data_IF_272201220224
#
_entry.id   IF_272201220224
#
_cell.length_a   1.000
_cell.length_b   1.000
_cell.length_c   1.000
_cell.angle_alpha   90.00
_cell.angle_beta   90.00
_cell.angle_gamma   90.00
#
_symmetry.space_group_name_H-M   'P 1'
#
loop_
_entity.id
_entity.type
_entity.pdbx_description
1 polymer ?
#
# COMPACT_ATOMS: atom_id res chain seq x y z
N UNK A 1 23.38 51.65 36.66
CA UNK A 1 23.29 50.55 36.83
C UNK A 1 22.46 49.96 37.18
N UNK A 2 21.72 50.04 35.91
CA UNK A 2 20.12 49.49 35.86
C UNK A 2 20.38 47.67 35.85
N UNK A 3 19.79 47.57 37.26
CA UNK A 3 20.09 45.66 36.92
C UNK A 3 19.17 45.29 36.13
N UNK A 4 18.92 44.82 34.63
CA UNK A 4 18.08 44.04 34.23
C UNK A 4 17.83 42.92 34.93
N UNK A 5 16.65 41.90 35.05
CA UNK A 5 16.22 40.92 35.46
C UNK A 5 16.24 40.17 34.57
N UNK A 6 17.06 39.40 34.56
CA UNK A 6 16.82 38.24 33.78
C UNK A 6 15.47 37.33 33.25
N UNK A 7 14.85 37.27 32.23
CA UNK A 7 14.13 36.48 31.87
C UNK A 7 13.69 35.39 32.95
N UNK A 8 13.10 34.72 33.12
CA UNK A 8 13.14 33.53 33.54
C UNK A 8 12.78 32.54 32.71
N UNK A 9 13.27 32.19 31.82
CA UNK A 9 12.66 31.09 30.30
C UNK A 9 12.46 29.96 31.14
N UNK A 10 10.99 29.76 31.01
CA UNK A 10 9.59 29.00 31.96
C UNK A 10 10.50 27.73 30.86
N UNK A 11 11.79 26.78 31.38
CA UNK A 11 11.95 25.58 30.91
C UNK A 11 10.61 24.99 30.80
N UNK A 12 10.25 24.74 29.12
CA UNK A 12 9.19 23.52 29.26
C UNK A 12 9.20 22.44 29.65
N UNK A 13 8.81 21.61 30.34
CA UNK A 13 9.30 20.40 30.52
C UNK A 13 8.87 19.38 29.24
N UNK A 14 9.53 18.81 28.34
CA UNK A 14 8.96 17.73 27.59
C UNK A 14 7.99 16.28 28.12
N UNK A 15 6.60 16.40 28.10
CA UNK A 15 6.06 15.30 28.72
C UNK A 15 6.96 13.80 27.97
N UNK A 16 7.21 13.01 28.90
CA UNK A 16 7.47 11.50 28.29
C UNK A 16 6.83 10.60 26.94
N UNK A 17 5.63 11.06 27.47
CA UNK A 17 4.77 10.20 26.14
C UNK A 17 4.74 11.00 25.08
N UNK A 18 5.25 10.40 24.09
CA UNK A 18 5.26 10.76 22.74
C UNK A 18 3.64 10.12 21.76
N UNK A 19 2.65 11.33 22.05
CA UNK A 19 1.46 11.02 21.31
C UNK A 19 2.07 10.90 19.91
N UNK A 20 1.19 9.77 19.44
CA UNK A 20 1.22 9.40 17.79
C UNK A 20 0.73 10.21 17.06
N UNK A 21 2.25 10.67 15.87
CA UNK A 21 1.08 11.82 15.13
C UNK A 21 -0.44 11.25 14.44
N UNK A 22 -0.27 12.28 13.70
CA UNK A 22 -1.40 11.78 12.81
C UNK A 22 -0.61 11.28 11.44
N UNK A 23 -0.47 9.54 11.18
CA UNK A 23 -0.37 8.93 10.17
C UNK A 23 -1.56 7.98 9.61
N UNK A 24 -1.06 8.39 8.20
CA UNK A 24 -2.18 7.62 7.17
C UNK A 24 -1.91 5.69 7.78
N UNK A 25 -3.27 5.37 7.62
CA UNK A 25 -3.03 3.78 8.06
C UNK A 25 -2.55 2.95 6.73
N UNK A 26 -2.13 1.62 7.33
CA UNK A 26 -1.62 1.22 6.37
C UNK A 26 -2.45 -0.13 5.61
N UNK A 27 -2.12 0.70 4.14
CA UNK A 27 -3.20 0.07 3.08
C UNK A 27 -2.50 -1.09 2.82
N UNK A 28 -1.63 -1.44 2.36
CA UNK A 28 -0.73 -2.97 2.04
C UNK A 28 -0.30 -3.65 3.32
N UNK A 29 -1.71 -4.42 3.51
CA UNK A 29 -1.79 -5.57 4.74
C UNK A 29 -1.63 -6.65 4.23
N UNK A 30 -1.40 -7.78 5.50
CA UNK A 30 -1.47 -8.92 5.10
C UNK A 30 -2.71 -9.14 4.45
N UNK A 31 -2.79 -10.17 3.37
CA UNK A 31 -3.73 -10.63 2.75
C UNK A 31 -4.68 -9.38 1.40
N UNK A 32 -3.52 -8.22 1.71
CA UNK A 32 -4.07 -7.01 0.26
C UNK A 32 -3.32 -7.49 -0.76
N UNK A 33 -1.71 -7.75 -0.55
CA UNK A 33 -0.50 -8.23 -1.29
C UNK A 33 -0.18 -9.44 -1.47
N UNK A 34 0.53 -9.99 -2.11
CA UNK A 34 1.31 -11.29 -2.40
C UNK A 34 2.64 -10.79 -2.23
N UNK A 35 2.62 -10.81 -0.80
CA UNK A 35 4.40 -10.28 -0.13
C UNK A 35 5.51 -11.41 0.50
N UNK A 36 4.39 -12.82 0.80
CA UNK A 36 5.36 -13.37 2.06
C UNK A 36 6.11 -14.79 0.65
N UNK A 37 5.99 -14.52 -0.49
CA UNK A 37 6.79 -16.12 -0.94
C UNK A 37 8.21 -15.45 -1.69
N UNK A 38 8.01 -13.82 -1.61
CA UNK A 38 9.26 -13.59 -2.93
C UNK A 38 10.15 -13.21 -1.61
N UNK A 39 11.35 -14.38 -1.37
CA UNK A 39 12.59 -13.76 -0.54
C UNK A 39 13.75 -12.92 -1.49
N UNK A 40 13.78 -12.01 -1.49
CA UNK A 40 15.21 -11.03 -2.29
C UNK A 40 16.16 -11.28 -2.26
N UNK A 41 16.28 -11.91 -0.95
CA UNK A 41 17.78 -11.62 -0.34
C UNK A 41 18.49 -10.28 -0.75
N UNK A 42 19.63 -10.83 -1.67
CA UNK A 42 20.74 -9.45 -1.57
C UNK A 42 19.84 -8.99 -3.90
N UNK A 43 19.12 -10.22 -3.97
CA UNK A 43 19.29 -9.97 -5.48
C UNK A 43 18.41 -7.84 -5.66
N UNK A 44 18.31 -7.57 -6.75
CA UNK A 44 17.41 -6.26 -7.23
C UNK A 44 16.29 -6.58 -8.28
N UNK A 45 16.24 -7.81 -8.24
CA UNK A 45 15.17 -8.74 -9.14
C UNK A 45 14.48 -9.73 -8.67
N UNK A 46 13.46 -9.90 -9.19
CA UNK A 46 12.77 -11.34 -8.64
C UNK A 46 11.85 -11.66 -10.04
N UNK A 47 12.14 -12.96 -10.56
CA UNK A 47 11.41 -13.34 -11.89
C UNK A 47 10.40 -14.51 -10.78
N UNK A 48 8.75 -14.22 -11.32
CA UNK A 48 7.84 -14.61 -11.37
C UNK A 48 7.06 -15.37 -12.31
N UNK A 49 7.46 -16.71 -12.38
CA UNK A 49 6.25 -17.03 -13.63
C UNK A 49 4.57 -17.27 -13.57
N UNK A 50 4.24 -16.99 -14.14
CA UNK A 50 2.67 -16.47 -14.47
C UNK A 50 2.45 -17.56 -15.36
N UNK A 51 1.33 -18.43 -15.04
CA UNK A 51 0.93 -19.83 -15.96
C UNK A 51 -0.51 -19.74 -16.68
N UNK A 52 -0.67 -19.19 -17.31
CA UNK A 52 -2.07 -19.45 -18.13
C UNK A 52 -2.33 -20.55 -18.94
N UNK A 53 -3.67 -20.66 -18.17
CA UNK A 53 -4.13 -21.92 -18.20
C UNK A 53 -4.96 -22.22 -20.10
N UNK A 54 -4.60 -23.41 -20.54
CA UNK A 54 -4.83 -24.13 -21.90
C UNK A 54 -6.18 -24.11 -21.86
N UNK A 55 -6.82 -23.71 -22.34
CA UNK A 55 -8.26 -24.04 -22.14
C UNK A 55 -8.99 -24.98 -23.70
N UNK A 56 -7.41 -25.12 -24.49
CA UNK A 56 -7.70 -26.48 -25.43
C UNK A 56 -7.90 -27.86 -25.54
N UNK A 57 -8.32 -28.38 -24.01
CA UNK A 57 -8.49 -29.89 -23.41
C UNK A 57 -10.32 -30.06 -23.57
N UNK A 58 -9.84 -30.85 -24.10
CA UNK A 58 -11.69 -31.41 -24.94
C UNK A 58 -11.61 -32.53 -24.20
N UNK A 59 -12.79 -33.52 -24.36
CA UNK A 59 -13.20 -34.64 -23.67
C UNK A 59 -12.72 -35.26 -24.63
N UNK A 60 -11.87 -36.57 -24.17
CA UNK A 60 -10.69 -37.64 -24.53
C UNK A 60 -11.73 -38.40 -25.16
N UNK A 61 -12.01 -39.00 -26.49
CA UNK A 61 -12.34 -40.67 -27.17
C UNK A 61 -11.86 -41.38 -26.70
N UNK A 62 -12.96 -42.21 -25.93
CA UNK A 62 -12.16 -43.54 -25.28
C UNK A 62 -11.61 -44.27 -26.32
N UNK A 63 -9.86 -44.67 -25.89
CA UNK A 63 -8.84 -44.97 -26.96
C UNK A 63 -7.45 -44.58 -27.39
N UNK A 64 -8.38 -43.18 -27.54
CA UNK A 64 -7.31 -42.13 -28.27
C UNK A 64 -5.96 -42.34 -27.96
N UNK A 65 -4.63 -41.36 -28.06
CA UNK A 65 -3.51 -41.34 -26.76
C UNK A 65 -3.96 -39.41 -26.64
N UNK A 66 -2.84 -39.56 -25.65
CA UNK A 66 -2.80 -38.57 -25.10
C UNK A 66 -2.37 -37.22 -26.15
N UNK A 67 -2.57 -36.38 -26.04
CA UNK A 67 -2.26 -35.49 -26.19
C UNK A 67 -1.47 -34.29 -25.41
N UNK A 68 -0.26 -34.25 -25.91
CA UNK A 68 0.83 -33.37 -25.21
C UNK A 68 1.22 -31.55 -25.63
N UNK A 69 0.32 -31.20 -24.48
CA UNK A 69 0.28 -29.86 -24.85
C UNK A 69 1.50 -29.20 -24.06
N UNK A 70 2.34 -28.06 -24.26
CA UNK A 70 2.85 -27.04 -23.48
C UNK A 70 2.67 -26.22 -23.19
N UNK A 71 2.42 -25.79 -21.87
CA UNK A 71 2.09 -24.34 -21.21
C UNK A 71 2.84 -23.43 -21.63
N UNK A 72 2.17 -21.97 -22.07
CA UNK A 72 2.89 -20.76 -21.89
C UNK A 72 3.35 -20.17 -20.47
N UNK A 73 4.40 -20.61 -20.55
CA UNK A 73 4.66 -19.71 -19.05
C UNK A 73 5.28 -18.26 -19.56
N UNK A 74 4.60 -17.28 -18.50
CA UNK A 74 4.81 -15.98 -19.00
C UNK A 74 6.01 -15.49 -17.73
N UNK A 75 6.80 -15.04 -17.79
CA UNK A 75 7.99 -14.46 -16.79
C UNK A 75 8.13 -12.93 -16.41
N UNK A 76 7.42 -13.09 -15.45
CA UNK A 76 7.13 -11.37 -14.71
C UNK A 76 8.20 -10.72 -13.97
N UNK A 77 9.17 -9.98 -14.60
CA UNK A 77 10.19 -9.21 -13.68
C UNK A 77 9.62 -8.68 -12.70
N UNK A 78 10.27 -8.34 -11.54
CA UNK A 78 9.62 -7.24 -10.47
C UNK A 78 10.97 -6.63 -9.98
N UNK A 79 11.69 -5.50 -10.27
CA UNK A 79 12.89 -4.98 -9.94
C UNK A 79 12.42 -4.03 -8.90
N UNK A 80 13.58 -4.22 -7.79
CA UNK A 80 13.62 -2.41 -6.92
C UNK A 80 14.35 -1.73 -7.24
N UNK A 81 13.15 -0.69 -7.98
CA UNK A 81 13.31 0.11 -8.63
C UNK A 81 13.11 1.67 -8.00
N UNK A 82 12.53 1.34 -6.74
CA UNK A 82 11.61 2.66 -6.19
C UNK A 82 12.55 2.19 -4.82
N UNK A 83 13.84 3.30 -4.36
CA UNK A 83 14.50 3.63 -3.64
C UNK A 83 13.95 4.85 -2.41
N UNK A 84 13.52 4.78 -1.49
CA UNK A 84 12.85 5.47 -0.46
C UNK A 84 14.66 5.23 0.83
N UNK A 85 14.82 6.74 0.89
CA UNK A 85 15.55 6.92 1.93
C UNK A 85 15.09 8.48 2.77
N UNK A 86 15.64 8.14 4.13
CA UNK A 86 15.57 9.43 4.47
C UNK A 86 16.69 10.06 5.63
N UNK A 87 16.92 11.22 5.95
CA UNK A 87 18.13 10.99 7.00
C UNK A 87 17.92 12.13 8.13
N UNK A 88 17.34 11.74 9.44
CA UNK A 88 16.90 13.15 9.97
C UNK A 88 18.03 12.92 11.59
N UNK A 89 18.43 14.26 11.47
CA UNK A 89 19.40 15.15 12.09
C UNK A 89 18.98 15.20 13.60
N UNK A 90 19.87 14.89 15.17
CA UNK A 90 18.96 14.78 16.07
C UNK A 90 20.53 15.54 17.22
N UNK A 91 19.73 16.78 17.24
CA UNK A 91 21.62 17.27 17.71
C UNK A 91 21.45 17.13 19.47
N UNK A 92 22.92 17.27 19.85
CA UNK A 92 23.18 16.63 21.66
C UNK A 92 22.45 17.14 22.19
N UNK A 93 21.93 18.64 22.40
CA UNK A 93 21.26 18.91 23.50
C UNK A 93 20.29 18.85 23.44
N UNK A 94 19.58 17.94 22.41
CA UNK A 94 18.03 17.40 22.16
C UNK A 94 18.38 16.05 23.32
N UNK A 95 19.56 15.22 22.72
CA UNK A 95 19.50 13.97 23.49
C UNK A 95 19.71 14.34 25.04
N UNK A 96 20.53 15.12 25.25
CA UNK A 96 20.82 15.51 26.63
C UNK A 96 19.34 15.98 27.46
N UNK A 97 18.91 16.74 27.00
CA UNK A 97 17.26 17.25 27.73
C UNK A 97 16.18 17.05 27.73
N UNK A 98 16.23 15.62 26.67
CA UNK A 98 14.99 14.88 26.70
C UNK A 98 14.82 13.63 27.63
N UNK A 99 14.28 13.42 28.09
CA UNK A 99 13.83 12.17 28.96
C UNK A 99 13.31 10.90 28.38
N UNK A 100 13.05 11.09 27.57
CA UNK A 100 12.76 10.08 26.82
C UNK A 100 13.97 9.69 25.84
N UNK A 101 13.83 8.34 25.28
CA UNK A 101 14.76 7.90 24.31
C UNK A 101 14.55 8.52 22.66
N UNK A 102 15.12 9.76 22.27
CA UNK A 102 14.90 10.69 21.37
C UNK A 102 15.40 9.52 20.21
N UNK A 103 16.68 9.09 20.03
CA UNK A 103 16.97 8.41 18.89
C UNK A 103 15.86 6.92 18.61
N UNK A 104 15.32 6.57 19.27
CA UNK A 104 14.43 5.46 19.27
C UNK A 104 12.78 6.41 18.19
N UNK A 105 12.45 7.02 19.21
CA UNK A 105 11.61 8.15 18.68
C UNK A 105 11.85 8.87 17.15
N UNK A 106 12.35 8.63 17.02
CA UNK A 106 13.34 9.57 15.59
C UNK A 106 13.39 8.43 14.78
N UNK A 107 14.17 7.48 14.93
CA UNK A 107 14.02 6.08 14.21
C UNK A 107 12.57 5.30 13.88
N UNK A 108 11.64 5.40 14.40
CA UNK A 108 10.38 5.33 14.48
C UNK A 108 9.71 6.39 13.36
N UNK A 109 9.60 7.37 13.53
CA UNK A 109 9.19 8.24 12.05
C UNK A 109 9.79 8.44 11.00
N UNK A 110 11.27 8.50 11.39
CA UNK A 110 11.82 8.11 9.68
C UNK A 110 11.18 6.75 9.04
N UNK A 111 10.88 5.58 9.68
CA UNK A 111 10.46 4.32 8.98
C UNK A 111 9.38 4.60 8.98
N UNK A 112 8.35 5.45 9.63
CA UNK A 112 7.14 5.66 9.16
C UNK A 112 6.72 6.87 7.92
N UNK A 113 7.48 7.47 8.22
CA UNK A 113 8.05 8.56 6.76
C UNK A 113 8.31 7.79 5.50
N UNK A 114 8.89 6.86 5.59
CA UNK A 114 9.50 5.50 4.18
C UNK A 114 8.00 5.02 4.15
N UNK A 115 7.31 4.45 5.26
CA UNK A 115 6.10 3.65 5.04
C UNK A 115 5.25 4.25 4.39
N UNK A 116 5.06 5.64 4.54
CA UNK A 116 3.68 6.37 3.47
C UNK A 116 4.29 6.42 2.02
N UNK A 117 5.90 6.86 2.10
CA UNK A 117 6.05 7.16 0.73
C UNK A 117 6.13 5.94 -0.11
N UNK A 118 6.21 4.89 0.33
CA UNK A 118 6.14 3.41 0.18
C UNK A 118 4.26 2.98 -0.49
N UNK A 119 3.71 3.65 0.26
CA UNK A 119 2.40 3.22 -0.10
C UNK A 119 1.66 4.38 -0.68
N UNK A 120 1.76 5.70 -0.92
CA UNK A 120 1.56 6.17 -2.06
C UNK A 120 2.72 5.54 -3.63
N UNK A 121 3.39 4.86 -4.03
CA UNK A 121 4.05 4.36 -4.76
C UNK A 121 3.33 3.47 -5.04
N UNK A 122 3.01 2.47 -4.17
CA UNK A 122 1.98 1.15 -3.88
C UNK A 122 0.73 1.67 -5.05
N UNK A 123 0.27 2.40 -4.20
CA UNK A 123 -1.00 3.09 -5.14
C UNK A 123 -1.08 3.47 -6.30
N UNK A 124 0.33 4.53 -6.36
CA UNK A 124 0.25 4.25 -8.33
C UNK A 124 0.44 3.51 -9.29
N UNK A 125 1.18 2.63 -8.84
CA UNK A 125 1.62 1.73 -9.80
C UNK A 125 0.31 0.90 -10.01
N UNK A 126 -0.59 0.46 -8.61
CA UNK A 126 -2.11 -0.30 -9.01
C UNK A 126 -2.81 0.49 -9.74
N UNK A 127 -2.87 1.86 -9.90
CA UNK A 127 -3.92 3.07 -10.48
C UNK A 127 -3.02 2.77 -11.79
N UNK A 128 -1.99 3.02 -12.50
CA UNK A 128 -1.19 2.66 -13.29
C UNK A 128 -1.16 1.69 -14.34
N UNK A 129 -0.92 0.34 -13.97
CA UNK A 129 -1.25 -0.87 -14.35
C UNK A 129 -2.01 -1.30 -14.24
N UNK A 130 -3.30 -1.09 -13.42
CA UNK A 130 -4.40 -1.85 -13.28
C UNK A 130 -5.17 -1.24 -14.74
N UNK A 131 -6.11 -2.13 -15.19
CA UNK A 131 -7.71 -1.53 -16.07
C UNK A 131 -8.14 -0.78 -15.88
N UNK A 132 -8.44 0.22 -16.39
CA UNK A 132 -9.76 1.45 -16.06
C UNK A 132 -10.69 0.66 -16.52
N UNK A 133 -11.88 1.46 -15.18
CA UNK A 133 -13.47 1.25 -15.60
C UNK A 133 -13.93 1.63 -17.03
N UNK A 134 -14.90 1.29 -17.57
CA UNK A 134 -15.44 2.17 -18.90
C UNK A 134 -16.42 3.22 -18.18
N UNK A 135 -16.79 2.78 -16.82
CA UNK A 135 -17.42 3.52 -15.81
C UNK A 135 -17.08 4.45 -15.53
N UNK A 136 -18.18 5.73 -15.05
CA UNK A 136 -16.99 7.15 -14.71
C UNK A 136 -17.88 7.97 -14.30
N UNK A 137 -19.52 7.13 -13.45
CA UNK A 137 -19.84 7.83 -12.74
C UNK A 137 -19.64 8.13 -11.65
N UNK A 138 -20.04 9.34 -10.52
CA UNK A 138 -19.40 8.81 -8.98
C UNK A 138 -20.06 7.88 -8.36
N UNK A 139 -19.07 7.39 -6.93
CA UNK A 139 -19.88 6.93 -6.15
C UNK A 139 -20.53 7.68 -5.13
N UNK A 140 -21.78 6.77 -5.01
CA UNK A 140 -22.48 7.64 -3.56
C UNK A 140 -23.39 6.13 -2.78
N UNK A 141 -23.66 6.30 -1.69
CA UNK A 141 -24.49 5.36 -0.97
C UNK A 141 -25.72 5.32 -1.38
N UNK A 142 -26.17 5.11 -2.63
CA UNK A 142 -27.06 4.83 -3.57
C UNK A 142 -26.61 3.85 -4.43
N UNK A 143 -25.85 4.46 -5.24
CA UNK A 143 -24.94 3.24 -6.12
C UNK A 143 -23.98 2.37 -6.36
N UNK A 144 -23.08 2.38 -4.88
CA UNK A 144 -21.91 1.56 -4.15
C UNK A 144 -22.00 0.26 -4.93
N UNK A 145 -23.19 -0.02 -4.28
CA UNK A 145 -23.30 -1.46 -4.30
C UNK A 145 -23.46 -2.29 -5.81
N UNK A 146 -24.36 -1.70 -6.53
CA UNK A 146 -24.65 -1.83 -8.30
C UNK A 146 -23.37 -1.58 -8.63
N UNK A 147 -22.18 -0.48 -8.32
CA UNK A 147 -21.11 -0.49 -9.12
C UNK A 147 -20.27 -1.73 -8.91
N UNK A 148 -19.66 -2.01 -7.79
CA UNK A 148 -19.23 -3.04 -6.84
C UNK A 148 -19.40 -3.92 -7.13
N UNK A 149 -20.41 -4.52 -7.33
CA UNK A 149 -21.39 -5.91 -8.36
C UNK A 149 -21.52 -5.86 -9.48
N UNK A 150 -21.39 -4.92 -10.34
CA UNK A 150 -21.10 -4.61 -11.83
C UNK A 150 -19.13 -5.05 -12.18
N UNK A 151 -18.21 -4.09 -11.10
CA UNK A 151 -17.07 -4.33 -11.30
C UNK A 151 -16.64 -6.18 -10.92
N UNK A 152 -16.99 -6.78 -10.15
CA UNK A 152 -16.87 -8.08 -9.87
C UNK A 152 -17.32 -8.39 -10.77
N UNK A 153 -18.42 -8.57 -11.25
CA UNK A 153 -18.88 -9.58 -12.46
C UNK A 153 -18.05 -9.60 -13.44
N UNK A 154 -17.20 -8.34 -13.76
CA UNK A 154 -16.47 -8.22 -15.35
C UNK A 154 -15.25 -8.77 -14.66
N UNK A 155 -14.63 -8.87 -13.73
CA UNK A 155 -13.75 -9.45 -13.38
C UNK A 155 -14.21 -10.99 -13.08
N UNK A 156 -15.42 -11.63 -12.68
CA UNK A 156 -15.41 -12.52 -12.74
C UNK A 156 -15.31 -13.51 -13.64
N UNK A 157 -15.75 -12.79 -15.03
CA UNK A 157 -15.93 -13.09 -16.36
C UNK A 157 -14.36 -13.45 -17.05
N UNK A 158 -13.56 -12.41 -16.31
CA UNK A 158 -12.52 -13.25 -16.68
C UNK A 158 -11.58 -14.08 -16.30
N UNK A 159 -12.16 -14.66 -14.92
CA UNK A 159 -12.35 -16.18 -14.39
C UNK A 159 -11.43 -15.25 -12.88
N UNK A 160 -10.84 -14.31 -12.59
CA UNK A 160 -10.54 -13.70 -11.64
C UNK A 160 -11.21 -13.55 -10.06
N UNK A 161 -10.25 -13.40 -9.29
CA UNK A 161 -11.05 -13.74 -8.19
C UNK A 161 -10.86 -12.72 -7.21
N UNK A 162 -11.69 -11.26 -7.61
CA UNK A 162 -10.84 -10.31 -6.38
C UNK A 162 -11.84 -10.58 -5.53
N UNK A 163 -10.52 -10.56 -4.33
CA UNK A 163 -11.07 -10.05 -3.23
C UNK A 163 -10.84 -9.43 -2.17
N UNK A 164 -9.66 -8.26 -2.79
CA UNK A 164 -9.60 -6.98 -2.18
C UNK A 164 -10.25 -5.99 -2.77
N UNK A 165 -10.39 -4.97 -2.12
CA UNK A 165 -11.33 -3.55 -2.61
C UNK A 165 -10.53 -2.36 -1.46
N UNK A 166 -9.51 -1.53 -2.38
CA UNK A 166 -9.03 -0.27 -1.68
C UNK A 166 -9.78 0.65 -2.00
N UNK A 167 -10.63 1.24 -1.33
CA UNK A 167 -11.86 2.51 -1.51
C UNK A 167 -10.93 4.05 -1.17
N UNK A 168 -11.26 5.10 -1.59
CA UNK A 168 -11.28 6.09 -0.87
C UNK A 168 -11.69 6.50 0.06
N UNK A 169 -11.74 7.66 1.09
CA UNK A 169 -12.50 8.12 2.12
C UNK A 169 -13.85 8.31 1.98
N UNK A 170 -14.32 8.51 0.71
CA UNK A 170 -15.70 8.59 0.52
C UNK A 170 -16.51 7.81 0.12
N UNK A 171 -15.49 6.87 -1.24
CA UNK A 171 -16.52 5.67 -1.66
C UNK A 171 -16.53 4.31 0.00
N UNK A 172 -15.59 4.26 0.81
CA UNK A 172 -15.40 3.29 1.89
C UNK A 172 -16.74 4.15 3.00
N UNK A 173 -16.69 5.41 2.82
CA UNK A 173 -17.91 6.23 3.97
C UNK A 173 -19.32 5.49 2.98
N UNK A 174 -19.04 5.59 1.85
CA UNK A 174 -21.10 5.26 0.86
C UNK A 174 -21.17 4.03 0.99
N UNK A 175 -19.61 2.88 1.06
CA UNK A 175 -19.77 2.01 1.53
C UNK A 175 -20.57 1.56 2.82
N UNK A 176 -20.09 1.93 4.23
CA UNK A 176 -20.76 1.69 5.33
C UNK A 176 -21.81 2.36 5.84
N UNK A 177 -22.73 3.34 5.04
CA UNK A 177 -23.54 3.13 4.93
C UNK A 177 -24.85 2.51 4.35
N UNK A 178 -24.05 1.77 3.17
CA UNK A 178 -25.39 0.47 3.00
C UNK A 178 -25.03 -0.50 3.21
N UNK A 179 -24.07 -1.02 3.72
CA UNK A 179 -23.32 -2.12 4.62
C UNK A 179 -24.05 -2.21 5.93
N UNK A 180 -24.03 -0.99 6.41
CA UNK A 180 -24.85 -0.77 7.78
C UNK A 180 -26.24 -1.46 8.08
N UNK A 181 -26.91 -1.36 6.31
CA UNK A 181 -28.57 -1.75 6.57
C UNK A 181 -28.78 -3.68 6.19
N UNK A 182 -27.46 -3.81 5.55
CA UNK A 182 -27.33 -5.32 4.92
C UNK A 182 -26.47 -6.33 5.69
N UNK A 183 -25.48 -5.73 6.83
CA UNK A 183 -24.77 -6.41 7.30
C UNK A 183 -24.85 -7.09 8.58
N UNK A 184 -24.61 -8.28 8.70
CA UNK A 184 -24.49 -9.06 10.05
C UNK A 184 -23.17 -9.04 10.34
N UNK A 185 -23.16 -8.23 11.62
CA UNK A 185 -21.31 -8.30 11.94
C UNK A 185 -20.86 -9.73 12.35
N UNK A 186 -19.71 -10.36 11.58
CA UNK A 186 -19.38 -11.74 11.75
C UNK A 186 -18.20 -11.09 13.48
N UNK A 187 -17.81 -10.06 13.74
CA UNK A 187 -17.26 -10.17 15.07
C UNK A 187 -17.43 -8.85 15.11
N UNK A 188 -18.38 -8.05 16.22
CA UNK A 188 -18.70 -6.95 16.75
C UNK A 188 -16.86 -6.35 17.46
N UNK A 189 -16.13 -7.39 17.65
CA UNK A 189 -14.98 -6.39 18.40
C UNK A 189 -13.68 -5.92 17.61
N UNK A 190 -13.48 -6.47 16.38
CA UNK A 190 -12.84 -5.88 15.07
C UNK A 190 -12.89 -4.93 14.52
N UNK A 191 -14.38 -4.39 14.55
CA UNK A 191 -14.70 -3.44 13.28
C UNK A 191 -14.90 -2.02 14.33
N UNK A 192 -14.98 -2.51 15.13
CA UNK A 192 -14.31 -1.49 16.49
C UNK A 192 -13.33 -0.74 17.14
N UNK A 193 -12.17 -1.90 16.95
CA UNK A 193 -10.99 -1.57 17.84
C UNK A 193 -10.24 -0.94 16.74
N UNK A 194 -10.45 -1.36 15.01
CA UNK A 194 -9.78 -1.16 14.14
C UNK A 194 -10.18 -0.12 13.04
N UNK A 195 -11.87 0.44 13.13
CA UNK A 195 -12.17 1.21 12.15
C UNK A 195 -12.29 0.46 10.72
N UNK A 196 -11.96 -1.12 10.98
CA UNK A 196 -12.52 -1.66 9.13
C UNK A 196 -13.67 -2.50 9.21
N UNK A 197 -14.34 -2.34 8.09
CA UNK A 197 -15.61 -3.02 8.14
C UNK A 197 -15.47 -4.64 7.98
N UNK A 198 -14.11 -5.04 7.88
CA UNK A 198 -13.63 -6.09 7.39
C UNK A 198 -13.99 -6.91 5.90
N UNK A 199 -14.77 -8.19 5.89
CA UNK A 199 -15.59 -8.34 4.81
C UNK A 199 -16.83 -7.93 4.05
N UNK A 200 -17.02 -7.32 3.29
CA UNK A 200 -18.35 -7.14 2.44
C UNK A 200 -18.50 -7.80 0.95
N UNK A 201 -19.31 -8.58 0.82
CA UNK A 201 -19.24 -9.34 -0.53
C UNK A 201 -18.76 -10.09 -0.84
N UNK A 202 -18.06 -10.87 0.22
CA UNK A 202 -17.41 -11.59 0.21
C UNK A 202 -15.06 -11.20 -0.30
N UNK A 203 -15.08 -9.72 -0.66
CA UNK A 203 -14.36 -9.09 -0.61
C UNK A 203 -13.98 -8.18 0.76
N UNK A 204 -12.33 -8.07 1.05
CA UNK A 204 -11.77 -7.36 2.11
C UNK A 204 -11.99 -5.85 1.51
N UNK A 205 -12.70 -4.72 2.42
CA UNK A 205 -12.43 -3.53 2.35
C UNK A 205 -11.58 -2.58 3.38
N UNK A 206 -10.38 -2.51 2.49
CA UNK A 206 -9.11 -1.28 3.09
C UNK A 206 -10.03 0.31 2.58
N UNK A 207 -9.44 1.26 3.89
CA UNK A 207 -9.69 2.24 3.53
C UNK A 207 -8.60 3.30 3.13
N UNK A 208 -8.00 3.34 1.79
CA UNK A 208 -7.13 4.18 1.17
C UNK A 208 -7.12 5.31 1.66
N UNK A 209 -6.73 6.15 2.21
CA UNK A 209 -6.64 7.72 3.09
C UNK A 209 -5.46 8.29 2.36
N UNK A 210 -5.16 7.84 1.90
CA UNK A 210 -3.60 7.99 0.58
C UNK A 210 -4.43 8.54 -0.68
N UNK A 211 -5.28 7.86 -0.93
CA UNK A 211 -5.99 8.04 -2.57
C UNK A 211 -6.67 9.73 -2.02
N UNK A 212 -6.26 10.39 -3.43
CA UNK A 212 -6.59 12.00 -3.72
C UNK A 212 -5.74 12.63 -3.93
N UNK A 213 -4.65 11.89 -4.23
CA UNK A 213 -3.21 13.02 -4.57
C UNK A 213 -2.44 12.71 -5.67
N UNK A 214 -1.53 13.36 -5.35
CA UNK A 214 -0.77 12.90 -6.91
C UNK A 214 0.60 12.62 -6.66
N UNK A 215 0.81 10.94 -6.98
CA UNK A 215 2.02 10.52 -6.17
C UNK A 215 3.45 10.44 -7.69
N UNK A 216 4.36 10.32 -6.77
CA UNK A 216 5.66 9.89 -7.93
C UNK A 216 6.18 8.02 -7.73
N UNK A 217 6.67 7.51 -9.11
CA UNK A 217 6.98 6.02 -8.50
C UNK A 217 8.29 6.12 -9.88
N UNK A 218 8.81 5.20 -9.95
CA UNK A 218 9.32 4.56 -11.12
C UNK A 218 9.02 3.59 -11.86
N UNK A 219 8.47 3.31 -12.85
CA UNK A 219 8.13 2.42 -13.52
C UNK A 219 9.53 1.39 -13.67
N UNK A 220 9.08 0.46 -14.40
CA UNK A 220 9.58 -0.58 -14.72
C UNK A 220 11.43 -0.51 -15.49
N UNK A 221 11.27 0.83 -16.50
CA UNK A 221 12.39 0.92 -16.60
C UNK A 221 13.40 2.24 -15.85
N UNK A 222 12.94 2.03 -14.84
CA UNK A 222 13.89 3.18 -13.60
C UNK A 222 13.23 4.98 -13.76
N UNK A 223 12.10 5.21 -14.76
CA UNK A 223 11.61 6.39 -15.20
C UNK A 223 10.67 6.99 -14.09
N UNK A 224 10.94 8.16 -13.72
CA UNK A 224 10.21 8.54 -12.76
C UNK A 224 8.67 9.11 -13.34
N UNK A 225 7.79 8.48 -13.01
CA UNK A 225 6.30 8.87 -13.32
C UNK A 225 5.30 9.74 -12.30
N UNK A 226 4.54 10.78 -12.51
CA UNK A 226 3.33 11.28 -11.79
C UNK A 226 2.14 10.57 -12.07
N UNK A 227 1.14 10.01 -11.25
CA UNK A 227 0.31 9.64 -11.51
C UNK A 227 -0.59 10.37 -10.12
N UNK A 228 -2.08 10.79 -11.23
CA UNK A 228 -2.92 11.79 -10.18
C UNK A 228 -3.81 10.55 -9.43
N UNK A 229 -4.13 10.17 -8.90
CA UNK A 229 -5.32 9.47 -7.98
C UNK A 229 -6.79 10.66 -7.53
N UNK A 230 -6.90 11.44 -7.79
CA UNK A 230 -7.56 12.53 -7.09
C UNK A 230 -9.09 11.88 -7.57
N UNK A 231 -9.08 11.02 -8.89
CA UNK A 231 -10.01 10.94 -9.27
C UNK A 231 -10.85 9.07 -9.26
N UNK A 232 -9.74 8.30 -8.54
CA UNK A 232 -9.78 6.92 -7.90
C UNK A 232 -11.31 7.18 -6.97
N UNK A 233 -12.18 6.35 -7.05
CA UNK A 233 -13.77 5.66 -6.14
C UNK A 233 -12.86 4.78 -5.12
N UNK A 234 -12.14 3.45 -6.44
CA UNK A 234 -12.08 2.64 -5.47
C UNK A 234 -10.81 2.02 -6.84
N UNK A 235 -10.34 0.75 -6.08
CA UNK A 235 -9.33 -0.22 -6.82
C UNK A 235 -9.85 -1.59 -6.28
N UNK A 236 -10.29 -2.80 -7.73
CA UNK A 236 -10.76 -4.03 -6.98
C UNK A 236 -9.94 -4.91 -7.74
N UNK A 237 -9.24 -5.90 -6.75
CA UNK A 237 -8.27 -7.07 -7.64
C UNK A 237 -8.32 -8.00 -6.76
N UNK A 238 -7.67 -9.15 -7.33
CA UNK A 238 -7.32 -10.19 -6.64
C UNK A 238 -6.05 -10.13 -5.80
N UNK A 239 -5.14 -10.52 -4.57
CA UNK A 239 -4.68 -10.20 -3.92
C UNK A 239 -3.41 -10.65 -4.33
N UNK A 240 -3.37 -12.00 -4.94
CA UNK A 240 -2.44 -12.76 -5.52
C UNK A 240 -1.58 -12.15 -7.24
N UNK A 241 -2.57 -11.21 -7.40
CA UNK A 241 -1.77 -10.33 -8.83
C UNK A 241 -1.16 -8.76 -8.53
N UNK A 242 -1.42 -8.51 -7.11
CA UNK A 242 -0.04 -7.50 -6.84
C UNK A 242 1.12 -8.09 -5.85
N UNK A 243 2.25 -7.56 -6.24
CA UNK A 243 3.39 -8.07 -5.39
C UNK A 243 3.91 -7.00 -5.39
N UNK A 244 4.57 -6.85 -3.64
CA UNK A 244 5.77 -6.27 -3.33
C UNK A 244 6.61 -6.32 -2.81
N UNK A 245 7.95 -6.19 -3.26
CA UNK A 245 8.93 -6.83 -3.14
C UNK A 245 9.78 -5.64 -2.13
N UNK A 246 10.73 -5.53 -0.90
CA UNK A 246 11.32 -4.88 -0.15
C UNK A 246 12.81 -5.64 0.50
N UNK A 247 13.63 -4.48 -0.07
CA UNK A 247 14.94 -5.13 0.55
C UNK A 247 15.34 -4.10 1.16
N UNK A 248 15.69 -4.11 2.42
CA UNK A 248 16.10 -2.73 3.04
C UNK A 248 17.70 -3.11 3.03
N UNK A 249 17.77 -1.69 2.43
CA UNK A 249 19.74 -1.76 2.12
C UNK A 249 20.04 -0.87 3.64
N UNK A 250 19.86 0.19 4.21
CA UNK A 250 20.62 0.21 5.28
C UNK A 250 19.17 0.83 6.51
N UNK A 251 19.36 0.58 7.92
CA UNK A 251 19.08 1.35 8.99
C UNK A 251 20.37 1.42 10.01
N UNK A 252 20.36 2.78 10.23
CA UNK A 252 22.10 3.36 11.23
C UNK A 252 21.62 4.32 11.76
N UNK A 253 22.12 4.24 12.76
CA UNK A 253 22.58 5.90 14.11
C UNK A 253 24.17 6.10 13.49
N UNK A 254 24.37 7.28 13.38
CA UNK A 254 25.74 7.73 13.14
C UNK A 254 26.23 9.05 13.83
N UNK A 255 27.02 9.47 14.19
CA UNK A 255 27.42 10.96 14.54
C UNK A 255 27.29 11.53 13.47
N UNK A 256 27.04 12.91 13.86
CA UNK A 256 26.94 13.83 12.61
C UNK A 256 28.21 14.59 12.47
N UNK A 257 28.62 14.58 11.00
CA UNK A 257 30.26 14.93 10.47
C UNK A 257 29.89 16.27 10.63
N UNK A 258 28.93 17.17 10.65
CA UNK A 258 28.89 18.51 10.48
C UNK A 258 28.53 19.50 11.75
N UNK A 259 28.06 18.41 13.01
CA UNK A 259 27.56 19.48 13.99
C UNK A 259 27.47 18.20 15.51
N UNK A 260 27.52 18.82 16.32
CA UNK A 260 27.17 18.06 17.44
C UNK A 260 25.75 17.45 17.60
N UNK A 261 25.83 15.74 18.06
CA UNK A 261 24.52 14.91 17.77
C UNK A 261 24.72 13.74 16.96
N UNK A 262 23.44 13.15 16.75
CA UNK A 262 23.55 12.09 15.23
C UNK A 262 22.71 12.01 14.37
N UNK A 263 23.10 11.61 13.71
CA UNK A 263 22.00 11.42 12.24
C UNK A 263 21.46 9.85 12.11
N UNK A 264 19.81 9.80 11.93
CA UNK A 264 19.11 8.45 11.89
C UNK A 264 19.10 8.45 10.13
N UNK A 265 19.48 7.60 9.53
CA UNK A 265 19.48 6.88 8.47
C UNK A 265 18.52 5.72 8.20
N UNK A 266 17.52 6.25 7.21
CA UNK A 266 17.10 4.86 6.65
C UNK A 266 16.75 4.38 5.23
N UNK A 267 16.74 3.56 4.75
CA UNK A 267 17.02 3.09 3.13
C UNK A 267 16.56 1.77 2.70
N UNK A 268 15.41 2.00 1.71
CA UNK A 268 14.76 0.58 1.76
C UNK A 268 14.52 0.83 0.12
N UNK A 269 15.02 -0.24 -0.77
CA UNK A 269 14.50 -0.47 -2.12
C UNK A 269 13.34 -1.11 -2.25
N UNK A 270 12.12 -0.92 -3.04
CA UNK A 270 10.94 -1.45 -3.39
C UNK A 270 10.94 -1.91 -4.51
N UNK A 271 10.35 -3.24 -5.05
CA UNK A 271 9.39 -3.32 -6.30
C UNK A 271 8.26 -3.27 -5.86
N UNK A 272 7.13 -2.88 -7.09
CA UNK A 272 6.23 -3.35 -6.50
C UNK A 272 5.44 -3.95 -8.53
N UNK A 273 4.86 -4.26 -8.96
CA UNK A 273 4.44 -5.17 -9.72
C UNK A 273 2.81 -5.91 -10.03
N UNK A 274 2.26 -5.48 -10.83
CA UNK A 274 0.92 -5.80 -11.30
C UNK A 274 1.17 -7.55 -12.11
N UNK A 275 0.79 -8.38 -12.14
CA UNK A 275 1.36 -9.86 -12.11
C UNK A 275 0.31 -10.07 -13.44
N UNK A 276 -0.75 -9.53 -13.01
CA UNK A 276 -2.22 -10.01 -14.50
C UNK A 276 -3.13 -8.43 -14.24
N UNK A 277 -2.78 -7.53 -15.14
CA UNK A 277 -3.81 -6.23 -15.20
C UNK A 277 -5.30 -6.49 -15.43
N UNK A 278 -5.27 -7.75 -15.88
CA UNK A 278 -6.69 -7.97 -16.39
C UNK A 278 -7.50 -8.24 -14.71
N UNK A 279 -7.06 -8.71 -14.02
CA UNK A 279 -7.35 -8.99 -12.33
C UNK A 279 -7.41 -8.02 -11.64
N UNK A 280 -6.80 -6.74 -12.33
CA UNK A 280 -7.19 -5.65 -11.32
C UNK A 280 -7.94 -4.40 -12.05
N UNK A 281 -9.39 -3.71 -11.12
CA UNK A 281 -9.80 -2.70 -11.97
C UNK A 281 -9.76 -1.68 -11.25
N UNK A 282 -9.33 -0.10 -11.61
CA UNK A 282 -9.58 0.87 -11.12
C UNK A 282 -11.15 1.72 -11.44
N UNK A 283 -11.54 1.84 -10.62
CA UNK A 283 -12.54 3.04 -10.99
C UNK A 283 -12.18 3.98 -10.38
N UNK A 284 -12.36 4.93 -11.63
CA UNK A 284 -12.27 6.70 -11.82
C UNK A 284 -13.86 7.19 -11.75
N UNK A 285 -13.97 8.35 -11.01
CA UNK A 285 -15.00 9.24 -11.32
C UNK A 285 -14.38 10.44 -12.55
N UNK A 286 -15.59 10.88 -12.90
CA UNK A 286 -15.12 11.75 -14.18
C UNK A 286 -14.76 13.83 -13.80
#
# INVERSE_FOLDING_TARGET
MALVVGQATVATGMSPVVEGGLYADEVFQDGVTFTSEHDVGNAGQIQVEVYSPDNSIEPKTPGADFTNSEYANTVIDINTNNSFQKSQKVPAYVQATMPTPVLINKTWAVTEDIRIARQKTGLAVLVTEGTASDDTDAITSANVKEKVLAIRKELRKKHAKPDVVLASVDTYSAMLEVAGKDYTPVSNDSVVATGRVGYWMGMLWVEATLLGGSFKYNNASGVAQTVDTASVDFIMYDHMTFSIIDKLVMLRTIDNPNAAGSLVQEEIDTGFKVTNAACVVVKKNA
#
